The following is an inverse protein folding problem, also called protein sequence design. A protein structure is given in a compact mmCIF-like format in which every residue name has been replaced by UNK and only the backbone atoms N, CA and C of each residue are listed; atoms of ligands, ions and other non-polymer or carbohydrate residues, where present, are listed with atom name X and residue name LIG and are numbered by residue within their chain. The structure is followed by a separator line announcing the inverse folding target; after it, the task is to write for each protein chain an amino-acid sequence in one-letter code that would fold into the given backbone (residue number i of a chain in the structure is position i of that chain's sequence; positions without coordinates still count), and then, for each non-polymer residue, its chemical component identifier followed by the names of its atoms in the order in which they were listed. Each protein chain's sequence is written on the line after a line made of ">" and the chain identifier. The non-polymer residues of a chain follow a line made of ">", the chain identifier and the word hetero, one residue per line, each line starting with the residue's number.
data_IF_583573312434
#
_entry.id   IF_583573312434
#
_cell.length_a   1.000
_cell.length_b   1.000
_cell.length_c   1.000
_cell.angle_alpha   90.00
_cell.angle_beta   90.00
_cell.angle_gamma   90.00
#
_symmetry.space_group_name_H-M   'P 1'
#
loop_
_entity.id
_entity.type
_entity.pdbx_description
1 polymer ?
#
# COMPACT_ATOMS: atom_id res chain seq x y z
N UNK A 1 8.33 12.45 -7.60
CA UNK A 1 7.08 11.89 -7.77
C UNK A 1 7.46 10.30 -7.33
N UNK A 2 8.77 9.66 -8.20
CA UNK A 2 9.48 8.71 -8.25
C UNK A 2 10.04 8.25 -6.73
N UNK A 3 10.67 9.19 -6.70
CA UNK A 3 11.67 9.22 -4.82
C UNK A 3 10.35 9.06 -3.88
N UNK A 4 9.04 9.65 -4.04
CA UNK A 4 8.23 9.77 -2.65
C UNK A 4 7.63 8.51 -2.57
N UNK A 5 7.13 7.65 -3.53
CA UNK A 5 7.03 6.43 -3.80
C UNK A 5 8.35 5.24 -3.53
N UNK A 6 9.44 5.57 -3.60
CA UNK A 6 10.41 4.68 -2.91
C UNK A 6 10.27 4.74 -1.64
N UNK A 7 10.28 6.42 -0.68
CA UNK A 7 10.09 6.67 0.18
C UNK A 7 8.95 5.94 1.16
N UNK A 8 7.53 5.72 0.46
CA UNK A 8 6.61 5.58 1.03
C UNK A 8 6.46 3.99 0.90
N UNK A 9 7.62 3.10 -0.06
CA UNK A 9 7.78 1.54 -0.51
C UNK A 9 8.29 0.75 0.99
N UNK A 10 9.45 2.07 1.40
CA UNK A 10 10.37 1.14 2.61
C UNK A 10 9.31 1.75 3.91
N UNK A 11 8.75 3.32 4.34
CA UNK A 11 7.77 2.87 5.26
C UNK A 11 7.09 1.75 5.44
N UNK A 12 6.21 1.12 4.50
CA UNK A 12 5.10 0.48 4.51
C UNK A 12 5.82 -1.30 4.57
N UNK A 13 6.92 -1.29 3.82
CA UNK A 13 7.24 -2.56 3.21
C UNK A 13 8.73 -3.10 4.21
N UNK A 14 9.60 -2.04 4.77
CA UNK A 14 10.62 -2.28 5.62
C UNK A 14 11.79 -2.62 4.73
N UNK A 15 11.55 -2.49 3.01
CA UNK A 15 12.90 -2.87 2.00
C UNK A 15 12.61 -2.20 1.03
N UNK A 16 13.42 -2.10 0.19
CA UNK A 16 13.99 -1.37 -0.96
C UNK A 16 13.03 -1.60 -1.81
N UNK A 17 12.56 -1.02 -2.87
CA UNK A 17 11.58 -1.50 -3.93
C UNK A 17 12.56 -2.49 -5.13
N UNK A 18 13.64 -2.32 -5.29
CA UNK A 18 14.42 -2.95 -6.28
C UNK A 18 15.10 -3.80 -5.30
N UNK A 19 16.05 -3.95 -4.19
CA UNK A 19 16.55 -4.74 -3.77
C UNK A 19 15.99 -6.26 -3.34
N UNK A 20 16.17 -7.09 -4.60
CA UNK A 20 15.50 -8.30 -4.20
C UNK A 20 16.81 -9.60 -4.83
N UNK A 21 16.43 -10.34 -5.63
CA UNK A 21 17.08 -11.70 -5.96
C UNK A 21 18.71 -11.06 -6.40
N UNK A 22 18.13 -10.17 -7.47
CA UNK A 22 19.60 -9.97 -8.24
C UNK A 22 20.52 -9.26 -7.84
N UNK A 23 20.25 -8.36 -6.44
CA UNK A 23 20.85 -7.71 -5.66
C UNK A 23 21.96 -8.66 -4.79
N UNK A 24 21.03 -9.66 -4.08
CA UNK A 24 21.53 -10.21 -3.30
C UNK A 24 22.90 -11.36 -3.75
N UNK A 25 22.27 -11.91 -4.76
CA UNK A 25 23.48 -12.53 -5.51
C UNK A 25 24.81 -11.90 -6.28
N UNK A 26 24.51 -10.07 -5.88
CA UNK A 26 26.04 -9.60 -6.44
C UNK A 26 26.94 -9.86 -5.34
N UNK A 27 28.09 -10.67 -5.47
CA UNK A 27 29.18 -10.18 -4.89
C UNK A 27 29.94 -8.97 -4.39
N UNK A 28 29.60 -8.08 -5.33
CA UNK A 28 30.26 -6.72 -5.41
C UNK A 28 29.37 -5.68 -6.11
N UNK A 29 29.14 -5.09 -5.73
CA UNK A 29 28.23 -3.82 -6.38
C UNK A 29 29.36 -2.88 -7.02
N UNK A 30 29.29 -2.81 -8.11
CA UNK A 30 30.18 -1.52 -8.91
C UNK A 30 29.28 -0.67 -9.42
N UNK A 31 29.55 0.68 -9.77
CA UNK A 31 28.70 1.81 -10.03
C UNK A 31 27.89 1.39 -11.19
N UNK A 32 28.23 0.61 -12.52
CA UNK A 32 28.07 0.41 -13.79
C UNK A 32 26.81 -0.95 -13.06
N UNK A 33 26.79 -1.76 -12.51
CA UNK A 33 25.80 -2.91 -11.86
C UNK A 33 24.95 -1.97 -11.24
N UNK A 34 25.22 -1.04 -10.12
CA UNK A 34 23.90 0.28 -9.13
C UNK A 34 22.92 0.50 -10.31
N UNK A 35 23.82 1.29 -11.93
CA UNK A 35 23.14 2.56 -12.48
C UNK A 35 22.21 1.14 -13.24
N UNK A 36 22.67 0.14 -13.60
CA UNK A 36 21.90 -1.31 -14.17
C UNK A 36 19.99 -1.77 -13.42
N UNK A 37 20.85 -1.97 -11.59
CA UNK A 37 19.74 -2.63 -11.05
C UNK A 37 18.73 -1.54 -10.59
N UNK A 38 19.27 -0.21 -10.14
CA UNK A 38 18.59 0.99 -9.66
C UNK A 38 17.85 1.86 -11.05
N UNK A 39 18.38 1.71 -12.20
CA UNK A 39 18.35 2.92 -13.24
C UNK A 39 16.61 2.40 -13.93
N UNK A 40 17.34 1.89 -15.71
CA UNK A 40 16.56 2.04 -16.86
C UNK A 40 16.13 0.18 -16.93
N UNK A 41 16.94 -0.57 -15.62
CA UNK A 41 16.23 -2.20 -15.95
C UNK A 41 16.00 -2.83 -14.53
N UNK A 42 16.38 -1.76 -13.44
CA UNK A 42 15.02 -1.53 -12.13
C UNK A 42 14.21 -2.72 -12.49
N UNK A 43 14.22 -3.79 -11.88
CA UNK A 43 12.60 -4.76 -11.66
C UNK A 43 12.15 -5.01 -9.81
N UNK A 44 10.76 -4.19 -10.12
CA UNK A 44 10.43 -4.06 -8.78
C UNK A 44 9.90 -5.70 -8.27
N UNK A 45 10.73 -5.99 -7.08
CA UNK A 45 10.38 -7.08 -6.25
C UNK A 45 9.15 -7.71 -5.98
N UNK A 46 8.18 -6.79 -5.96
CA UNK A 46 6.98 -7.17 -6.09
C UNK A 46 5.89 -7.21 -7.34
N UNK A 47 7.20 -7.32 -8.37
CA UNK A 47 6.06 -7.48 -9.54
C UNK A 47 5.10 -8.29 -10.41
N UNK A 48 3.91 -8.48 -10.59
CA UNK A 48 3.19 -9.53 -10.65
C UNK A 48 3.62 -9.94 -12.40
N UNK A 49 4.34 -9.63 -12.95
CA UNK A 49 4.46 -10.13 -14.23
C UNK A 49 5.76 -10.20 -14.37
N UNK A 50 6.74 -10.06 -13.72
CA UNK A 50 8.27 -10.26 -13.91
C UNK A 50 8.61 -10.91 -12.56
N UNK A 51 9.06 -12.00 -12.24
CA UNK A 51 9.78 -12.40 -11.01
C UNK A 51 11.50 -12.83 -10.99
N UNK A 52 12.14 -12.32 -11.79
CA UNK A 52 13.83 -12.65 -12.35
C UNK A 52 14.37 -11.60 -10.93
N UNK A 53 13.65 -10.60 -9.92
CA UNK A 53 13.80 -10.12 -8.80
C UNK A 53 13.47 -10.19 -7.65
N UNK A 54 12.81 -11.57 -7.31
CA UNK A 54 11.92 -11.54 -6.17
C UNK A 54 12.71 -11.31 -4.84
N UNK A 55 11.56 -11.21 -3.75
CA UNK A 55 12.26 -11.57 -2.68
C UNK A 55 12.89 -11.92 -2.13
N UNK A 56 14.23 -12.59 -1.03
CA UNK A 56 14.94 -13.77 -1.31
C UNK A 56 14.45 -14.07 0.45
N UNK A 57 14.03 -14.97 0.38
CA UNK A 57 13.46 -15.87 1.79
C UNK A 57 15.00 -15.48 3.11
N UNK A 58 14.50 -15.02 4.26
CA UNK A 58 15.46 -15.02 5.50
C UNK A 58 16.42 -13.55 4.87
N UNK A 59 16.35 -13.29 4.23
CA UNK A 59 16.78 -11.48 3.65
C UNK A 59 15.43 -10.79 3.53
N UNK A 60 15.00 -11.07 2.88
CA UNK A 60 13.85 -9.86 2.48
C UNK A 60 12.26 -9.73 3.73
N UNK A 61 12.29 -10.26 5.05
CA UNK A 61 11.76 -10.98 5.65
C UNK A 61 10.26 -10.26 5.88
N UNK A 62 10.83 -8.61 5.92
CA UNK A 62 9.51 -7.80 6.28
C UNK A 62 8.67 -7.59 4.77
N UNK A 63 8.90 -7.33 3.91
CA UNK A 63 8.33 -7.29 3.02
C UNK A 63 7.37 -8.33 2.14
N UNK A 64 7.97 -10.06 2.78
CA UNK A 64 7.44 -11.38 2.14
C UNK A 64 5.98 -11.03 3.15
N UNK A 65 6.61 -10.39 4.77
CA UNK A 65 5.41 -10.48 5.53
C UNK A 65 4.68 -9.89 5.61
N UNK A 66 4.91 -8.71 4.72
CA UNK A 66 3.85 -7.73 5.20
C UNK A 66 3.66 -7.35 3.69
N UNK A 67 3.64 -7.72 2.86
CA UNK A 67 2.73 -8.12 1.29
C UNK A 67 1.51 -8.84 1.58
N UNK A 68 0.40 -8.46 1.12
CA UNK A 68 -0.49 -8.89 1.21
C UNK A 68 -1.39 -8.60 2.74
N UNK A 69 -1.07 -8.07 3.36
CA UNK A 69 -0.97 -7.26 5.04
C UNK A 69 -2.37 -5.94 4.42
N UNK A 70 -1.77 -4.95 3.53
CA UNK A 70 -2.19 -3.94 3.39
C UNK A 70 -3.43 -4.17 2.46
N UNK A 71 -4.64 -3.20 2.58
CA UNK A 71 -5.58 -3.89 0.98
C UNK A 71 -4.60 -3.52 0.17
N UNK A 72 -5.52 -4.17 -0.90
CA UNK A 72 -5.07 -4.55 -2.43
C UNK A 72 -4.59 -3.10 -3.17
N UNK A 73 -5.46 -2.12 -3.09
CA UNK A 73 -5.21 -0.65 -3.18
C UNK A 73 -3.92 -0.37 -3.54
N UNK A 74 -3.21 -0.26 -2.48
CA UNK A 74 -1.96 0.06 -2.22
C UNK A 74 -1.24 -0.55 -2.68
N UNK A 75 -0.66 -2.07 -2.72
CA UNK A 75 -0.11 -2.87 -3.60
C UNK A 75 -0.55 -2.76 -4.93
N UNK A 76 -1.70 -2.68 -5.26
CA UNK A 76 -1.63 -1.97 -6.83
C UNK A 76 -1.33 -1.28 -7.46
N UNK A 77 -1.34 -0.06 -5.87
CA UNK A 77 -0.73 1.53 -6.45
C UNK A 77 1.18 1.48 -6.91
N UNK A 78 1.74 0.44 -5.44
CA UNK A 78 2.66 0.62 -6.02
C UNK A 78 3.45 -0.60 -7.08
N UNK A 79 2.90 -1.35 -7.01
CA UNK A 79 2.89 -1.96 -8.73
C UNK A 79 3.01 -0.75 -9.73
N UNK A 80 1.92 -0.41 -9.40
CA UNK A 80 2.23 1.24 -10.77
C UNK A 80 3.25 1.61 -10.93
N UNK A 81 3.83 2.34 -9.46
CA UNK A 81 4.44 3.43 -9.38
C UNK A 81 5.76 2.96 -10.10
N UNK A 82 5.96 1.20 -10.12
CA UNK A 82 7.21 0.96 -10.24
C UNK A 82 7.45 -0.25 -11.17
N UNK A 83 6.45 -0.15 -12.10
CA UNK A 83 6.18 -0.67 -13.19
C UNK A 83 7.08 0.16 -14.67
N UNK A 84 7.64 -0.59 -15.24
CA UNK A 84 8.61 -0.28 -16.31
C UNK A 84 8.14 1.19 -17.03
N UNK A 85 6.95 1.35 -17.15
CA UNK A 85 6.34 2.46 -17.61
C UNK A 85 6.83 3.35 -17.00
N UNK A 86 6.39 3.56 -15.84
CA UNK A 86 6.69 4.75 -15.22
C UNK A 86 7.85 4.73 -14.38
N UNK A 87 9.07 3.92 -14.81
CA UNK A 87 10.46 4.20 -14.72
C UNK A 87 11.11 5.02 -15.35
N UNK A 88 10.57 4.17 -16.99
CA UNK A 88 11.03 4.77 -18.05
C UNK A 88 10.21 6.57 -18.43
N UNK A 89 8.74 6.44 -18.33
CA UNK A 89 8.43 7.75 -18.33
C UNK A 89 8.20 8.35 -17.68
N UNK A 90 8.61 9.55 -16.93
CA UNK A 90 7.80 9.98 -16.40
C UNK A 90 6.37 10.77 -15.95
N UNK A 91 5.62 10.59 -17.08
CA UNK A 91 4.14 11.57 -17.74
C UNK A 91 3.49 10.44 -16.82
N UNK A 92 3.87 9.00 -16.73
CA UNK A 92 3.04 8.01 -16.46
C UNK A 92 3.20 7.59 -14.91
N UNK A 93 4.18 8.22 -14.02
CA UNK A 93 4.63 8.27 -13.07
C UNK A 93 3.45 8.32 -11.99
N UNK A 94 3.20 8.01 -10.68
CA UNK A 94 1.74 7.96 -9.84
C UNK A 94 2.45 9.33 -9.06
N UNK A 95 1.44 9.84 -9.32
CA UNK A 95 1.22 11.45 -8.55
C UNK A 95 1.33 11.99 -7.59
N UNK A 96 1.07 12.55 -6.68
CA UNK A 96 1.09 12.99 -5.63
C UNK A 96 -0.75 13.00 -4.79
N UNK A 97 -1.79 13.61 -5.46
CA UNK A 97 -2.92 13.02 -5.59
C UNK A 97 -3.75 11.59 -5.38
N UNK A 98 -2.70 10.99 -6.28
CA UNK A 98 -2.99 9.51 -6.22
C UNK A 98 -2.65 8.79 -4.70
N UNK A 99 -1.04 9.05 -4.76
CA UNK A 99 -0.89 8.62 -3.43
C UNK A 99 -1.88 9.26 -1.76
N UNK A 100 -2.31 10.22 -2.22
CA UNK A 100 -2.75 11.13 -0.79
C UNK A 100 -4.44 10.60 -0.88
N UNK A 101 -5.00 10.22 -1.99
CA UNK A 101 -6.22 9.45 -2.43
C UNK A 101 -6.15 8.31 -1.55
N UNK A 102 -5.36 7.09 -1.96
CA UNK A 102 -5.04 6.26 -1.55
C UNK A 102 -4.88 5.80 -0.24
N UNK A 103 -3.86 7.07 0.49
CA UNK A 103 -3.58 6.82 2.06
C UNK A 103 -4.96 7.59 3.13
N UNK A 104 -5.58 8.44 2.52
CA UNK A 104 -6.51 8.33 2.88
C UNK A 104 -8.07 7.56 2.94
N UNK A 105 -7.99 6.32 1.89
CA UNK A 105 -8.81 5.53 1.73
C UNK A 105 -8.38 4.60 3.02
N UNK A 106 -7.40 4.41 3.13
CA UNK A 106 -6.28 3.37 3.62
C UNK A 106 -6.66 3.80 5.14
N UNK A 107 -6.74 4.64 5.35
CA UNK A 107 -6.81 5.13 7.15
C UNK A 107 -8.63 5.00 7.29
N UNK A 108 -9.37 5.37 6.38
CA UNK A 108 -11.08 5.27 6.09
C UNK A 108 -11.44 3.74 6.99
N UNK A 109 -10.23 2.86 5.81
CA UNK A 109 -10.56 1.10 6.19
C UNK A 109 -9.75 0.55 7.48
N UNK A 110 -8.99 1.49 8.38
CA UNK A 110 -8.59 1.02 9.79
C UNK A 110 -9.68 1.06 11.09
N UNK A 111 -9.88 -0.01 11.43
CA UNK A 111 -10.47 -0.59 12.23
C UNK A 111 -9.77 -1.00 13.64
N UNK A 112 -10.64 -1.30 14.44
CA UNK A 112 -10.05 -1.84 15.66
C UNK A 112 -10.67 -3.17 15.78
N UNK A 113 -9.96 -4.42 16.16
CA UNK A 113 -10.56 -5.10 16.45
C UNK A 113 -11.32 -5.53 18.02
N UNK A 114 -12.86 -6.14 17.53
CA UNK A 114 -13.89 -5.80 18.66
C UNK A 114 -13.00 -6.90 19.79
N UNK A 115 -11.91 -7.94 19.95
CA UNK A 115 -11.62 -9.16 20.63
C UNK A 115 -10.36 -8.91 21.15
N UNK A 116 -9.52 -8.04 20.53
CA UNK A 116 -7.82 -8.07 20.85
C UNK A 116 -7.95 -6.50 21.14
N UNK A 117 -8.13 -5.60 20.15
CA UNK A 117 -8.49 -4.37 20.21
C UNK A 117 -7.29 -3.86 19.27
N UNK A 118 -6.34 -4.84 18.56
CA UNK A 118 -5.26 -4.47 17.65
C UNK A 118 -6.57 -4.26 16.01
N UNK A 119 -5.44 -3.03 15.42
CA UNK A 119 -6.19 -1.76 14.68
C UNK A 119 -5.92 -3.05 12.97
N UNK A 120 -7.16 -3.27 12.27
CA UNK A 120 -7.05 -3.99 11.15
C UNK A 120 -7.74 -3.16 10.15
N UNK A 121 -7.28 -3.70 8.66
CA UNK A 121 -7.67 -2.87 7.71
C UNK A 121 -9.33 -3.88 7.30
N UNK A 122 -9.81 -3.32 7.29
CA UNK A 122 -11.51 -3.72 6.54
C UNK A 122 -11.49 -3.25 5.28
N UNK A 123 -11.62 -3.98 4.06
CA UNK A 123 -12.11 -3.87 2.61
C UNK A 123 -13.66 -4.07 2.81
N UNK A 124 -13.93 -2.94 2.15
CA UNK A 124 -15.87 -3.24 1.97
C UNK A 124 -16.16 -3.72 1.13
N UNK A 125 -15.51 -4.09 0.34
CA UNK A 125 -15.94 -5.42 -0.77
C UNK A 125 -15.87 -6.49 -0.36
N UNK A 126 -14.59 -7.11 0.82
CA UNK A 126 -14.56 -8.59 1.38
C UNK A 126 -15.37 -8.97 1.75
N UNK A 127 -15.73 -9.96 1.75
CA UNK A 127 -16.48 -11.06 2.63
C UNK A 127 -15.55 -11.84 3.65
N UNK A 128 -15.68 -12.73 5.00
CA UNK A 128 -15.00 -13.30 5.57
C UNK A 128 -13.40 -12.76 6.81
N UNK A 129 -13.72 -11.50 6.66
CA UNK A 129 -12.14 -10.69 6.51
C UNK A 129 -11.94 -11.45 8.51
N UNK A 130 -10.59 -11.31 8.49
CA UNK A 130 -10.41 -11.54 9.67
C UNK A 130 -9.46 -10.95 10.41
N UNK A 131 -8.76 -10.82 12.03
CA UNK A 131 -8.45 -10.12 12.63
C UNK A 131 -6.74 -10.68 12.14
N UNK A 132 -5.48 -9.10 11.81
CA UNK A 132 -4.73 -10.10 11.46
C UNK A 132 -3.62 -10.24 12.48
N UNK A 133 -4.08 -10.06 14.19
CA UNK A 133 -3.69 -10.37 15.38
C UNK A 133 -4.15 -11.26 16.03
N UNK A 134 -5.76 -11.59 15.77
CA UNK A 134 -5.86 -12.71 16.78
C UNK A 134 -7.17 -14.02 16.12
N UNK A 135 -7.06 -13.30 14.83
CA UNK A 135 -7.45 -14.36 13.36
C UNK A 135 -8.59 -14.76 13.63
N UNK A 136 -9.84 -13.46 14.84
CA UNK A 136 -10.74 -13.55 14.33
C UNK A 136 -11.62 -13.01 13.44
N UNK A 137 -13.01 -14.21 12.50
CA UNK A 137 -13.98 -13.17 12.09
C UNK A 137 -14.19 -12.21 12.66
N UNK A 138 -14.21 -10.83 11.79
CA UNK A 138 -14.67 -9.34 11.80
C UNK A 138 -16.27 -9.47 10.53
N UNK A 139 -17.05 -8.62 11.50
CA UNK A 139 -17.80 -8.44 11.15
C UNK A 139 -18.35 -7.57 9.87
N UNK A 140 -18.91 -7.83 8.93
CA UNK A 140 -18.62 -6.98 7.79
C UNK A 140 -19.58 -5.79 8.23
N UNK A 141 -18.82 -4.41 8.11
CA UNK A 141 -19.60 -3.59 8.36
C UNK A 141 -20.47 -2.48 7.06
N UNK A 142 -21.14 -2.29 7.95
CA UNK A 142 -22.02 -0.75 6.87
C UNK A 142 -21.04 0.05 6.23
N UNK A 143 -21.16 0.33 4.82
CA UNK A 143 -20.16 0.65 4.01
C UNK A 143 -21.28 1.96 3.04
N UNK A 144 -20.64 3.15 4.06
CA UNK A 144 -21.38 4.41 3.04
C UNK A 144 -20.82 4.57 1.81
N UNK A 145 -21.64 5.06 0.86
CA UNK A 145 -21.42 5.33 -0.54
C UNK A 145 -21.21 6.96 -0.75
N UNK A 146 -20.00 7.65 -1.67
CA UNK A 146 -20.37 8.74 -1.88
C UNK A 146 -19.36 9.08 -3.31
N UNK A 147 -20.37 9.20 -4.26
CA UNK A 147 -19.37 8.77 -5.41
C UNK A 147 -19.26 7.58 -5.76
N UNK A 148 -17.98 7.33 -5.92
CA UNK A 148 -16.79 6.43 -6.39
C UNK A 148 -16.34 5.98 -5.09
N UNK A 149 -16.44 6.69 -3.93
CA UNK A 149 -16.06 6.06 -2.52
C UNK A 149 -16.59 5.26 -2.00
N UNK A 150 -15.98 3.90 -1.43
CA UNK A 150 -16.61 3.04 -0.31
C UNK A 150 -15.85 3.07 1.35
N UNK A 151 -16.57 3.85 1.83
CA UNK A 151 -16.09 3.88 3.42
C UNK A 151 -16.90 2.68 4.44
N UNK A 152 -16.30 2.39 4.70
CA UNK A 152 -16.73 1.32 5.99
C UNK A 152 -16.86 1.97 7.21
N UNK A 153 -18.74 1.93 7.89
CA UNK A 153 -18.57 2.69 9.22
C UNK A 153 -18.33 1.71 10.04
N UNK A 154 -17.58 2.49 11.51
CA UNK A 154 -17.12 1.42 12.72
C UNK A 154 -17.71 2.58 13.41
N UNK A 155 -18.55 1.82 14.49
CA UNK A 155 -18.39 3.36 15.54
C UNK A 155 -18.04 3.82 16.33
N UNK A 156 -17.73 5.14 16.67
CA UNK A 156 -17.10 6.28 16.96
C UNK A 156 -15.90 6.38 15.67
N UNK A 157 -16.55 5.76 14.89
CA UNK A 157 -15.55 6.57 13.69
C UNK A 157 -15.81 7.97 13.58
N UNK A 158 -14.86 8.75 12.88
CA UNK A 158 -15.16 10.17 12.42
C UNK A 158 -14.96 10.58 11.29
N UNK A 159 -15.31 10.64 9.97
CA UNK A 159 -15.07 10.98 8.90
C UNK A 159 -15.21 12.22 8.49
N UNK A 160 -14.29 12.67 7.81
CA UNK A 160 -13.86 14.08 7.64
C UNK A 160 -13.60 14.31 6.45
N UNK A 161 -13.93 15.49 5.79
CA UNK A 161 -13.89 15.94 4.72
C UNK A 161 -13.03 15.72 3.70
N UNK A 162 -11.73 15.29 4.49
CA UNK A 162 -10.75 14.80 3.50
C UNK A 162 -10.75 13.16 3.01
N UNK A 163 -11.85 12.26 3.52
CA UNK A 163 -12.34 11.16 3.41
C UNK A 163 -13.12 11.21 2.01
N UNK A 164 -13.55 12.60 1.81
CA UNK A 164 -15.22 12.66 1.09
C UNK A 164 -14.33 13.32 -0.15
N UNK A 165 -15.15 12.76 -1.73
CA UNK A 165 -14.47 13.60 -3.18
C UNK A 165 -14.97 14.89 -3.04
N UNK A 166 -14.70 15.75 -1.26
CA UNK A 166 -15.09 17.18 -1.66
C UNK A 166 -14.47 18.42 -1.36
N UNK A 167 -14.03 19.57 -1.99
CA UNK A 167 -12.97 20.19 -1.93
C UNK A 167 -13.70 21.66 -0.73
N UNK A 168 -13.29 21.14 0.56
CA UNK A 168 -13.70 21.58 1.41
C UNK A 168 -12.62 21.33 2.95
N UNK A 169 -13.21 21.94 3.77
CA UNK A 169 -12.31 22.05 5.38
C UNK A 169 -11.56 20.65 6.18
N UNK A 170 -10.46 20.52 6.47
CA UNK A 170 -10.71 19.40 7.25
C UNK A 170 -10.84 18.77 8.54
N UNK A 171 -12.23 19.76 9.01
CA UNK A 171 -12.99 19.20 10.19
C UNK A 171 -13.92 18.33 9.79
N UNK A 172 -13.86 17.80 10.84
CA UNK A 172 -15.04 16.31 10.99
C UNK A 172 -16.31 16.81 10.56
N UNK A 173 -16.65 16.23 9.64
CA UNK A 173 -18.45 16.46 9.27
C UNK A 173 -19.03 15.17 9.43
N UNK A 174 -18.90 13.81 9.76
CA UNK A 174 -20.04 13.30 10.46
C UNK A 174 -19.48 12.28 11.94
N UNK A 175 -19.98 12.11 12.71
CA UNK A 175 -19.35 10.96 13.54
C UNK A 175 -20.47 10.04 13.21
N UNK A 176 -20.02 8.64 13.14
CA UNK A 176 -21.13 7.48 13.50
C UNK A 176 -20.92 6.87 14.84
N UNK A 177 -22.28 6.66 15.48
CA UNK A 177 -22.91 6.62 16.66
C UNK A 177 -23.52 4.72 16.51
#
# INVERSE_FOLDING_TARGET
>A
YFSMAVILFILFYFNRPFEGEKVAECGCMTDELERELFGHRATFIMDPCDDSNRPVPGLHTNVIRRWGVFPKSLEDLFVKAFSKQSILFPEKRVIDREWMTNIIQLRSMLAKCSFCGEETFIEPDLNNQTCIDCERAISKPMVLKIGTYRIPLFEGQKIYNVHLPIDGDINAVVRVN
#
